data_IF_744736166895
#
_entry.id   IF_744736166895
#
_cell.length_a   1.000
_cell.length_b   1.000
_cell.length_c   1.000
_cell.angle_alpha   90.00
_cell.angle_beta   90.00
_cell.angle_gamma   90.00
#
_symmetry.space_group_name_H-M   'P 1'
#
loop_
_entity.id
_entity.type
_entity.pdbx_description
1 polymer ?
#
# COMPACT_ATOMS: atom_id res chain seq x y z
N UNK A 1 3.77 15.95 -10.98
CA UNK A 1 4.02 15.94 -12.38
C UNK A 1 3.87 17.59 -13.11
N UNK A 2 4.78 17.84 -13.63
CA UNK A 2 4.87 19.27 -14.11
C UNK A 2 4.79 20.31 -13.56
N UNK A 3 5.70 19.90 -12.22
CA UNK A 3 5.67 20.82 -11.06
C UNK A 3 4.40 21.05 -9.99
N UNK A 4 3.54 20.39 -10.23
CA UNK A 4 2.26 20.04 -9.29
C UNK A 4 2.35 18.73 -8.39
N UNK A 5 2.47 18.99 -7.05
CA UNK A 5 2.57 17.98 -6.16
C UNK A 5 1.20 17.33 -6.49
N UNK A 6 0.84 15.88 -6.06
CA UNK A 6 0.06 14.62 -6.13
C UNK A 6 0.47 13.64 -5.47
N UNK A 7 -0.69 12.66 -5.92
CA UNK A 7 -0.25 11.56 -5.69
C UNK A 7 -0.52 10.88 -7.03
N UNK A 8 0.51 9.73 -7.77
CA UNK A 8 0.16 8.70 -8.84
C UNK A 8 -0.26 7.52 -8.18
N UNK A 9 -1.31 6.93 -8.57
CA UNK A 9 -2.13 5.59 -8.38
C UNK A 9 -2.07 4.58 -9.28
N UNK A 10 -1.82 3.83 -9.26
CA UNK A 10 -1.72 2.19 -10.52
C UNK A 10 -2.11 0.72 -9.44
N UNK A 11 -2.81 0.23 -10.54
CA UNK A 11 -3.50 -0.89 -9.87
C UNK A 11 -3.56 -1.81 -11.39
N UNK A 12 -2.95 -3.09 -10.96
CA UNK A 12 -3.42 -3.99 -12.06
C UNK A 12 -4.63 -4.57 -11.77
N UNK A 13 -5.75 -4.62 -13.09
CA UNK A 13 -7.26 -5.14 -13.13
C UNK A 13 -7.46 -5.14 -14.52
N UNK A 14 -6.51 -6.01 -15.31
CA UNK A 14 -7.08 -6.12 -16.56
C UNK A 14 -8.17 -6.55 -16.92
N UNK A 15 -8.86 -7.49 -16.54
CA UNK A 15 -10.10 -7.91 -16.55
C UNK A 15 -11.38 -6.78 -16.17
N UNK A 16 -10.83 -6.20 -15.29
CA UNK A 16 -11.81 -5.00 -15.10
C UNK A 16 -12.71 -4.12 -16.00
N UNK A 17 -13.77 -3.54 -16.13
CA UNK A 17 -14.60 -2.84 -17.33
C UNK A 17 -14.06 -1.19 -16.92
N UNK A 18 -13.80 -1.32 -15.50
CA UNK A 18 -13.69 0.37 -15.31
C UNK A 18 -12.96 0.06 -13.41
N UNK A 19 -11.79 1.53 -13.27
CA UNK A 19 -11.25 1.36 -12.48
C UNK A 19 -11.72 2.89 -12.19
N UNK A 20 -11.70 3.53 -10.88
CA UNK A 20 -11.54 4.90 -10.00
C UNK A 20 -11.03 4.77 -8.91
N UNK A 21 -10.26 5.91 -8.44
CA UNK A 21 -9.67 5.75 -7.29
C UNK A 21 -10.65 6.90 -6.01
N UNK A 22 -10.57 5.88 -5.51
CA UNK A 22 -11.98 7.21 -4.35
C UNK A 22 -11.35 6.89 -3.06
N UNK A 23 -11.32 8.36 -2.11
CA UNK A 23 -10.87 8.29 -0.87
C UNK A 23 -11.05 9.99 -0.56
N UNK A 24 -10.80 10.59 0.66
CA UNK A 24 -10.81 11.93 1.34
C UNK A 24 -10.90 12.94 0.14
N UNK A 25 -10.11 12.84 -0.64
CA UNK A 25 -9.58 13.92 -1.69
C UNK A 25 -10.89 14.16 -2.66
N UNK A 26 -11.56 13.29 -3.10
CA UNK A 26 -12.75 13.57 -3.23
C UNK A 26 -14.46 12.68 -3.04
N UNK A 27 -14.45 12.69 -1.72
CA UNK A 27 -15.53 12.43 -1.18
C UNK A 27 -16.01 11.28 -0.87
N UNK A 28 -15.15 10.19 -1.54
CA UNK A 28 -15.56 9.06 -1.74
C UNK A 28 -16.17 8.28 -2.87
N UNK A 29 -16.52 9.63 -3.96
CA UNK A 29 -17.26 9.56 -5.11
C UNK A 29 -16.44 8.74 -6.78
N UNK A 30 -16.89 7.95 -6.72
CA UNK A 30 -16.12 7.28 -8.19
C UNK A 30 -16.00 7.45 -9.64
N UNK A 31 -17.12 8.56 -9.68
CA UNK A 31 -17.12 9.74 -10.72
C UNK A 31 -16.12 10.57 -10.89
N UNK A 32 -15.68 10.91 -9.75
CA UNK A 32 -14.93 12.00 -9.90
C UNK A 32 -13.15 11.97 -11.06
N UNK A 33 -12.99 10.34 -10.32
CA UNK A 33 -11.30 10.58 -10.34
C UNK A 33 -11.83 8.87 -11.08
N UNK A 34 -12.16 8.68 -12.57
CA UNK A 34 -11.89 7.08 -13.46
C UNK A 34 -10.30 7.67 -13.79
N UNK A 35 -9.94 6.07 -13.67
CA UNK A 35 -8.36 6.00 -14.27
C UNK A 35 -8.49 5.20 -15.60
N UNK A 36 -7.40 5.88 -16.15
CA UNK A 36 -6.63 5.41 -17.70
C UNK A 36 -6.08 4.05 -17.97
N UNK A 37 -6.78 3.01 -18.44
CA UNK A 37 -6.28 1.74 -19.01
C UNK A 37 -5.43 1.48 -19.85
N UNK A 38 -4.25 1.19 -19.66
CA UNK A 38 -3.05 0.46 -20.15
C UNK A 38 -3.07 -0.86 -21.02
N UNK A 39 -3.60 -0.68 -22.35
CA UNK A 39 -3.94 -2.31 -22.69
C UNK A 39 -2.85 -3.16 -22.76
N UNK A 40 -1.88 -2.22 -22.95
CA UNK A 40 -0.51 -2.82 -23.31
C UNK A 40 0.20 -4.16 -21.84
N UNK A 41 -0.36 -3.39 -20.29
CA UNK A 41 0.12 -3.64 -19.69
C UNK A 41 -1.06 -4.50 -18.31
N UNK A 42 -2.56 -4.05 -18.86
CA UNK A 42 -3.58 -4.42 -17.76
C UNK A 42 -3.40 -3.33 -16.90
N UNK A 43 -2.83 -2.50 -17.01
CA UNK A 43 -2.79 -1.57 -15.64
C UNK A 43 -3.72 -0.36 -15.95
N UNK A 44 -4.22 0.23 -14.69
CA UNK A 44 -4.94 1.12 -14.52
C UNK A 44 -4.49 2.38 -13.65
N UNK A 45 -4.07 3.49 -14.58
CA UNK A 45 -3.51 4.55 -13.99
C UNK A 45 -4.19 5.80 -13.72
N UNK A 46 -4.08 6.71 -12.65
CA UNK A 46 -4.59 8.23 -12.53
C UNK A 46 -3.43 8.96 -11.59
N UNK A 47 -2.88 10.19 -12.26
CA UNK A 47 -2.56 10.86 -11.53
C UNK A 47 -3.57 12.14 -10.94
N UNK A 48 -3.47 12.01 -9.13
CA UNK A 48 -4.74 12.63 -8.70
C UNK A 48 -3.65 14.35 -7.80
N UNK A 49 -3.63 15.20 -8.55
CA UNK A 49 -3.30 16.90 -7.77
C UNK A 49 -3.92 16.93 -6.48
N UNK A 50 -3.39 17.57 -5.71
CA UNK A 50 -3.30 17.54 -4.12
C UNK A 50 -3.94 16.37 -3.32
N UNK A 51 -3.57 15.27 -4.09
CA UNK A 51 -4.19 14.22 -2.98
C UNK A 51 -2.44 13.65 -2.52
N UNK A 52 -2.53 13.77 -1.26
CA UNK A 52 -1.21 14.33 -0.15
C UNK A 52 -1.39 12.97 0.74
N UNK A 53 -0.41 12.52 1.42
CA UNK A 53 -0.04 11.63 2.17
C UNK A 53 -1.00 11.71 3.84
N UNK A 54 -1.42 11.27 4.26
CA UNK A 54 -2.09 10.69 5.46
C UNK A 54 -3.78 10.88 4.72
N UNK A 55 -3.73 10.56 3.82
CA UNK A 55 -5.51 10.74 3.19
C UNK A 55 -5.31 9.41 2.73
N UNK A 56 -6.63 8.70 2.67
CA UNK A 56 -7.69 7.56 3.25
C UNK A 56 -8.13 7.38 1.54
N UNK A 57 -7.50 5.93 1.18
CA UNK A 57 -8.37 5.94 -0.60
C UNK A 57 -8.29 4.02 -0.47
N UNK A 58 -9.08 4.17 -1.89
CA UNK A 58 -9.46 2.59 -2.17
C UNK A 58 -9.66 2.83 -3.73
N UNK A 59 -9.39 1.79 -4.23
CA UNK A 59 -9.63 1.36 -5.49
C UNK A 59 -11.63 0.54 -5.55
N UNK A 60 -12.17 1.74 -6.69
CA UNK A 60 -13.56 1.58 -7.11
C UNK A 60 -13.85 0.76 -8.71
N UNK A 61 -14.06 -0.34 -8.54
CA UNK A 61 -13.86 -0.93 -9.77
C UNK A 61 -15.29 -1.77 -10.22
N UNK A 62 -15.39 -1.66 -11.73
CA UNK A 62 -16.80 -2.38 -12.45
C UNK A 62 -16.19 -3.55 -12.77
N UNK A 63 -16.10 -5.10 -12.08
CA UNK A 63 -15.55 -5.90 -12.55
C UNK A 63 -16.29 -6.64 -13.82
N UNK A 64 -15.29 -7.79 -14.49
CA UNK A 64 -16.02 -8.81 -15.71
C UNK A 64 -16.97 -8.83 -16.02
N UNK A 65 -17.89 -8.94 -14.51
CA UNK A 65 -19.17 -9.50 -14.54
C UNK A 65 -20.52 -7.90 -14.59
N UNK A 66 -19.85 -6.83 -14.48
CA UNK A 66 -20.72 -5.77 -14.08
C UNK A 66 -20.71 -5.32 -13.08
N UNK A 67 -20.08 -5.94 -11.66
CA UNK A 67 -20.47 -5.57 -10.61
C UNK A 67 -19.39 -4.63 -9.85
N UNK A 68 -20.25 -3.88 -9.08
CA UNK A 68 -19.72 -2.99 -8.59
C UNK A 68 -18.44 -3.34 -7.60
N UNK A 69 -17.61 -2.98 -7.33
CA UNK A 69 -16.79 -3.70 -6.35
C UNK A 69 -15.56 -2.56 -5.55
N UNK A 70 -15.70 -2.55 -4.20
CA UNK A 70 -14.20 -1.43 -3.65
C UNK A 70 -13.19 -2.16 -3.12
N UNK A 71 -12.00 -2.26 -3.55
CA UNK A 71 -10.71 -3.15 -2.92
C UNK A 71 -9.77 -1.50 -1.98
N UNK A 72 -8.89 -2.53 -1.35
CA UNK A 72 -7.98 -1.53 -0.83
C UNK A 72 -7.06 -2.20 -2.18
N UNK A 73 -5.97 -0.92 -1.77
CA UNK A 73 -4.24 -1.10 -3.33
C UNK A 73 -4.03 -2.32 -2.55
N UNK A 74 -3.48 -3.37 -3.29
CA UNK A 74 -2.55 -4.51 -2.77
C UNK A 74 -1.34 -4.71 -2.91
N UNK A 75 -0.35 -3.04 -3.14
CA UNK A 75 0.36 -3.09 -2.89
C UNK A 75 0.41 -1.19 -2.11
N UNK A 76 -0.55 -1.03 -1.17
CA UNK A 76 -0.78 -0.12 0.16
C UNK A 76 0.72 -0.13 1.31
N UNK A 77 1.39 0.49 1.16
CA UNK A 77 2.28 0.52 2.23
C UNK A 77 1.52 0.50 4.04
N UNK A 78 0.44 1.16 3.58
CA UNK A 78 -0.11 1.28 5.09
C UNK A 78 -1.68 1.44 4.98
N UNK A 79 -2.22 1.13 5.85
CA UNK A 79 -3.85 0.65 6.16
C UNK A 79 -4.18 1.35 7.45
N UNK A 80 -5.76 1.00 6.83
CA UNK A 80 -6.38 1.58 8.71
C UNK A 80 -6.18 0.34 9.36
N UNK A 81 -6.54 0.76 10.42
CA UNK A 81 -6.47 -0.24 11.42
C UNK A 81 -8.07 -1.07 11.81
N UNK A 82 -7.71 -2.39 11.60
CA UNK A 82 -9.14 -3.35 11.35
C UNK A 82 -10.31 -2.95 12.54
N UNK A 83 -11.32 -2.75 12.16
CA UNK A 83 -12.27 -3.47 11.32
C UNK A 83 -12.00 -2.92 9.63
N UNK A 84 -11.76 -1.44 10.08
CA UNK A 84 -11.47 -1.12 8.74
C UNK A 84 -10.58 -1.18 7.42
N UNK A 85 -10.60 -0.87 6.44
CA UNK A 85 -9.67 -1.39 5.21
C UNK A 85 -9.52 -0.28 3.98
N UNK A 86 -9.31 0.75 4.04
CA UNK A 86 -8.90 1.89 3.28
C UNK A 86 -7.24 1.97 3.20
N UNK A 87 -6.75 1.97 1.90
CA UNK A 87 -4.96 1.97 2.21
C UNK A 87 -4.72 3.69 2.44
N UNK A 88 -3.81 4.10 3.04
CA UNK A 88 -3.53 5.16 3.46
C UNK A 88 -2.48 5.56 2.03
N UNK A 89 -2.27 6.97 1.59
CA UNK A 89 -0.87 7.43 1.23
C UNK A 89 0.36 8.04 1.69
N UNK A 90 1.06 6.99 1.56
CA UNK A 90 2.15 7.20 2.40
C UNK A 90 3.26 7.11 1.49
N UNK A 91 4.82 7.72 1.80
CA UNK A 91 5.52 7.63 1.14
C UNK A 91 6.53 6.20 1.46
N UNK A 92 7.54 5.89 0.49
CA UNK A 92 8.52 4.70 1.17
C UNK A 92 9.49 5.07 2.39
N UNK A 93 9.20 4.62 3.50
CA UNK A 93 10.38 4.39 4.22
C UNK A 93 11.72 4.39 3.46
N UNK A 94 12.66 5.54 4.25
CA UNK A 94 13.96 5.67 3.84
C UNK A 94 14.92 4.11 4.03
N UNK A 95 15.69 3.87 3.01
CA UNK A 95 16.20 2.50 2.48
C UNK A 95 17.49 2.53 3.77
N UNK A 96 17.51 1.42 4.78
CA UNK A 96 18.44 1.37 5.99
C UNK A 96 19.49 0.69 4.77
N UNK A 97 20.80 0.98 5.42
CA UNK A 97 21.80 -0.01 4.74
C UNK A 97 21.97 -1.13 5.98
N UNK A 98 22.15 -2.29 5.73
CA UNK A 98 22.93 -3.07 6.52
C UNK A 98 23.83 -3.04 7.00
N UNK A 99 24.10 -3.36 8.84
CA UNK A 99 25.63 -2.83 9.25
C UNK A 99 26.02 -3.90 9.38
N UNK A 100 27.49 -3.85 8.97
CA UNK A 100 28.75 -4.68 8.81
C UNK A 100 28.53 -5.36 9.51
N UNK A 101 28.87 -6.02 10.87
CA UNK A 101 28.88 -6.10 11.95
C UNK A 101 27.32 -7.60 11.63
N UNK A 102 25.88 -6.88 11.56
CA UNK A 102 24.39 -7.63 10.93
C UNK A 102 25.09 -8.63 10.10
N UNK A 103 25.50 -8.29 9.02
CA UNK A 103 26.16 -9.10 7.79
C UNK A 103 27.55 -10.16 7.63
N UNK A 104 27.65 -10.06 8.82
CA UNK A 104 28.64 -11.12 9.41
C UNK A 104 28.01 -12.27 9.94
N UNK A 105 27.03 -11.31 10.84
CA UNK A 105 26.13 -12.48 11.97
C UNK A 105 24.78 -13.19 11.50
N UNK A 106 24.58 -12.97 9.85
CA UNK A 106 23.93 -13.64 9.10
C UNK A 106 24.50 -14.44 8.26
N UNK A 107 25.82 -14.63 7.85
CA UNK A 107 26.58 -15.78 7.31
C UNK A 107 25.59 -16.81 7.48
N UNK A 108 25.91 -17.76 6.35
CA UNK A 108 25.25 -19.24 6.37
C UNK A 108 26.02 -20.02 7.27
N UNK A 109 27.63 -19.80 7.83
CA UNK A 109 28.56 -20.77 8.96
C UNK A 109 27.86 -19.73 10.38
N UNK A 110 26.84 -18.77 10.62
CA UNK A 110 27.40 -18.50 11.56
C UNK A 110 25.95 -19.20 12.69
N UNK A 111 26.61 -19.29 14.05
CA UNK A 111 25.31 -19.47 15.00
C UNK A 111 23.71 -19.32 14.99
N UNK A 112 22.73 -19.84 14.65
CA UNK A 112 21.81 -19.31 14.84
C UNK A 112 20.70 -19.65 15.15
N UNK A 113 19.60 -19.23 16.24
CA UNK A 113 18.59 -19.22 17.47
C UNK A 113 17.54 -18.04 16.59
N UNK A 114 16.72 -18.97 16.82
CA UNK A 114 15.32 -18.72 16.29
C UNK A 114 14.29 -18.62 17.24
N UNK A 115 13.81 -17.20 17.73
CA UNK A 115 12.46 -17.37 18.92
C UNK A 115 11.69 -16.78 17.91
N UNK A 116 10.68 -18.00 17.50
CA UNK A 116 8.99 -17.38 16.73
C UNK A 116 8.01 -16.34 18.07
N UNK A 117 8.01 -15.40 17.23
CA UNK A 117 6.96 -14.04 18.03
C UNK A 117 5.63 -14.08 17.48
N UNK A 118 4.93 -14.49 18.26
CA UNK A 118 3.17 -13.66 17.16
C UNK A 118 3.04 -12.79 17.97
N UNK A 119 2.81 -11.57 16.93
CA UNK A 119 2.58 -10.36 17.74
C UNK A 119 1.20 -10.25 17.02
N UNK A 120 0.72 -9.89 18.43
CA UNK A 120 -0.89 -9.21 18.41
C UNK A 120 -1.00 -7.78 18.13
N UNK A 121 -2.61 -7.28 18.08
CA UNK A 121 -2.28 -6.15 18.19
C UNK A 121 -2.49 -5.46 19.54
N UNK A 122 -1.53 -4.35 19.92
CA UNK A 122 -1.32 -4.39 21.16
C UNK A 122 -0.25 -4.82 22.29
N UNK A 123 0.39 -5.78 21.63
CA UNK A 123 1.31 -6.79 22.26
C UNK A 123 2.60 -5.82 22.52
N UNK A 124 3.15 -5.85 23.61
CA UNK A 124 4.37 -4.84 24.16
C UNK A 124 5.05 -6.39 24.60
N UNK A 125 6.25 -6.45 23.31
CA UNK A 125 7.49 -6.90 23.84
C UNK A 125 8.57 -6.60 25.08
N UNK A 126 8.67 -6.81 26.03
CA UNK A 126 9.46 -6.87 26.92
C UNK A 126 10.79 -7.36 26.83
N UNK A 127 11.96 -6.44 26.11
CA UNK A 127 13.41 -6.92 26.26
C UNK A 127 13.94 -7.13 27.23
N UNK A 128 13.74 -8.34 27.48
CA UNK A 128 14.82 -9.41 28.52
C UNK A 128 16.09 -9.13 28.17
N UNK A 129 17.13 -8.35 28.27
CA UNK A 129 18.57 -8.45 28.50
C UNK A 129 19.27 -8.81 29.48
N UNK A 130 18.98 -10.49 29.15
CA UNK A 130 20.20 -11.65 30.12
C UNK A 130 21.50 -10.84 30.09
N UNK A 131 21.96 -10.36 31.25
CA UNK A 131 23.14 -10.05 31.24
C UNK A 131 24.26 -11.59 31.62
#
# INVERSE_FOLDING_TARGET
>A
MDGVTGTRFSVWAPNARRVSVVGQFNYWDGRRHPMRFRKESGIWELFVPGAHNGQLYKFELIDAHGNLRVKADPYAFESQMRPESASLICDLPPKVEQPADRRAANQFDAPISIYEVHLAPGAVIPIIISG
#
